data_IF_688062826671
#
_entry.id   IF_688062826671
#
_cell.length_a   1.000
_cell.length_b   1.000
_cell.length_c   1.000
_cell.angle_alpha   90.00
_cell.angle_beta   90.00
_cell.angle_gamma   90.00
#
_symmetry.space_group_name_H-M   'P 1'
#
loop_
_entity.id
_entity.type
_entity.pdbx_description
1 polymer ?
#
# COMPACT_ATOMS: atom_id res chain seq x y z
N UNK A 1 -8.33 24.17 -6.27
CA UNK A 1 -7.37 23.47 -4.79
C UNK A 1 -7.50 24.70 -4.43
N UNK A 2 -7.73 24.74 -2.31
CA UNK A 2 -6.91 25.88 -1.85
C UNK A 2 -5.71 25.27 -1.54
N UNK A 3 -4.86 26.31 -1.62
CA UNK A 3 -3.51 25.99 -0.66
C UNK A 3 -3.66 25.69 0.90
N UNK A 4 -4.39 26.76 1.30
CA UNK A 4 -4.61 26.81 2.66
C UNK A 4 -5.51 26.06 3.32
N UNK A 5 -5.69 25.31 2.09
CA UNK A 5 -6.87 23.91 2.95
C UNK A 5 -6.32 22.85 4.12
N UNK A 6 -5.01 22.56 3.18
CA UNK A 6 -4.80 21.41 3.83
C UNK A 6 -3.73 22.14 5.13
N UNK A 7 -3.73 23.39 5.06
CA UNK A 7 -2.80 23.66 6.38
C UNK A 7 -3.29 24.07 7.44
N UNK A 8 -4.65 24.24 7.11
CA UNK A 8 -6.25 24.76 7.92
C UNK A 8 -6.40 23.10 8.72
N UNK A 9 -6.28 22.51 7.89
CA UNK A 9 -6.76 20.87 8.50
C UNK A 9 -5.71 20.54 9.22
N UNK A 10 -4.15 20.68 9.05
CA UNK A 10 -3.39 20.23 9.86
C UNK A 10 -3.48 20.60 11.33
N UNK A 11 -3.35 22.05 11.61
CA UNK A 11 -3.68 22.68 12.41
C UNK A 11 -4.80 22.52 13.44
N UNK A 12 -6.62 22.15 12.91
CA UNK A 12 -7.05 22.10 13.06
C UNK A 12 -7.44 20.47 13.78
N UNK A 13 -6.38 19.24 13.23
CA UNK A 13 -6.10 18.12 13.38
C UNK A 13 -4.86 18.11 14.75
N UNK A 14 -4.36 19.60 15.16
CA UNK A 14 -2.94 19.57 15.76
C UNK A 14 -2.80 18.59 17.15
N UNK A 15 -4.48 18.72 17.77
CA UNK A 15 -4.20 18.71 18.92
C UNK A 15 -4.90 17.17 19.14
N UNK A 16 -5.09 15.96 18.14
CA UNK A 16 -5.67 15.18 18.65
C UNK A 16 -5.39 14.16 19.33
N UNK A 17 -5.69 13.59 20.45
CA UNK A 17 -5.40 12.93 21.63
C UNK A 17 -4.03 11.86 21.49
N UNK A 18 -2.69 12.45 22.34
CA UNK A 18 -1.41 11.65 22.19
C UNK A 18 -1.71 10.48 22.91
N UNK A 19 -1.52 9.01 22.17
CA UNK A 19 -2.17 7.59 23.33
C UNK A 19 -0.95 7.49 24.25
N UNK A 20 -1.31 7.58 25.69
CA UNK A 20 -0.79 7.59 26.90
C UNK A 20 0.09 5.99 26.95
N UNK A 21 -0.17 5.04 26.33
CA UNK A 21 0.49 3.70 26.13
C UNK A 21 1.59 3.54 25.06
N UNK A 22 2.65 3.23 25.76
CA UNK A 22 4.09 3.47 24.09
C UNK A 22 4.02 2.40 23.26
N UNK A 23 2.80 1.26 23.58
CA UNK A 23 2.18 0.33 22.57
C UNK A 23 1.31 0.92 21.57
N UNK A 24 0.18 1.64 21.92
CA UNK A 24 -0.39 2.60 21.10
C UNK A 24 0.30 3.57 20.77
N UNK A 25 -0.54 3.73 19.16
CA UNK A 25 0.20 4.86 18.10
C UNK A 25 -1.50 5.43 17.37
N UNK A 26 -1.31 6.96 17.27
CA UNK A 26 -2.15 7.38 15.77
C UNK A 26 -1.43 7.53 15.14
N UNK A 27 -2.07 7.75 13.95
CA UNK A 27 -0.90 8.13 12.96
C UNK A 27 -2.23 8.96 11.88
N UNK A 28 -1.58 9.79 11.11
CA UNK A 28 -3.43 10.83 10.67
C UNK A 28 -2.44 11.07 9.12
N UNK A 29 -3.44 10.66 8.31
CA UNK A 29 -2.68 11.49 6.69
C UNK A 29 -3.89 12.06 5.81
N UNK A 30 -3.75 12.81 5.53
CA UNK A 30 -5.21 13.98 5.52
C UNK A 30 -6.63 13.31 6.45
N UNK A 31 -7.63 13.09 5.80
CA UNK A 31 -8.78 12.16 6.35
C UNK A 31 -8.56 10.69 6.85
N UNK A 32 -7.65 9.98 6.32
CA UNK A 32 -7.05 8.74 7.00
C UNK A 32 -6.55 8.79 8.26
N UNK A 33 -7.07 8.28 9.19
CA UNK A 33 -6.68 7.78 10.47
C UNK A 33 -6.17 6.29 10.94
N UNK A 34 -5.28 5.89 11.76
CA UNK A 34 -4.75 4.76 11.75
C UNK A 34 -5.16 4.68 13.53
N UNK A 35 -5.25 3.75 14.10
CA UNK A 35 -5.18 3.27 15.09
C UNK A 35 -3.78 1.99 15.62
N UNK A 36 -2.97 1.93 16.17
CA UNK A 36 -2.45 0.65 16.60
C UNK A 36 -2.23 0.68 18.29
N UNK A 37 -2.71 -0.98 18.19
CA UNK A 37 -2.26 -1.30 19.87
C UNK A 37 -1.39 -2.21 19.84
N UNK A 38 -0.20 -2.88 20.45
CA UNK A 38 0.25 -3.69 20.27
C UNK A 38 0.29 -4.97 21.88
N UNK A 39 -0.11 -5.95 21.91
CA UNK A 39 -0.25 -6.54 22.84
C UNK A 39 0.75 -8.36 22.77
N UNK A 40 1.38 -8.89 24.10
CA UNK A 40 1.70 -10.67 24.24
C UNK A 40 0.38 -11.09 23.57
N UNK A 41 -1.14 -10.61 24.45
CA UNK A 41 -2.27 -11.18 24.68
C UNK A 41 -3.17 -10.62 23.76
N UNK A 42 -3.75 -10.97 22.22
CA UNK A 42 -4.54 -10.81 21.42
C UNK A 42 -6.29 -9.62 22.42
N UNK A 43 -6.66 -10.30 23.43
CA UNK A 43 -7.69 -9.51 23.84
C UNK A 43 -6.93 -8.05 24.67
N UNK A 44 -6.02 -8.31 25.25
CA UNK A 44 -5.98 -7.19 25.82
C UNK A 44 -4.96 -6.03 24.70
N UNK A 45 -4.38 -6.47 23.53
CA UNK A 45 -4.67 -5.66 22.69
C UNK A 45 -5.94 -5.32 21.81
N UNK A 46 -7.03 -5.95 21.94
CA UNK A 46 -8.39 -5.65 21.39
C UNK A 46 -8.80 -4.79 22.56
N UNK A 47 -8.78 -4.68 23.40
CA UNK A 47 -8.99 -3.87 25.05
C UNK A 47 -8.56 -2.32 24.63
N UNK A 48 -7.24 -2.47 24.33
CA UNK A 48 -6.18 -1.36 24.52
C UNK A 48 -7.10 -0.47 23.40
N UNK A 49 -6.63 -1.14 22.17
CA UNK A 49 -6.91 -0.62 20.63
C UNK A 49 -8.78 -0.68 21.18
N UNK A 50 -9.74 -0.89 21.48
CA UNK A 50 -11.27 -0.22 21.75
C UNK A 50 -10.87 1.27 22.54
N UNK A 51 -10.11 1.18 23.80
CA UNK A 51 -9.98 2.42 24.65
C UNK A 51 -9.42 3.48 23.75
N UNK A 52 -8.47 2.92 22.75
CA UNK A 52 -7.95 4.17 22.17
C UNK A 52 -8.84 4.83 20.91
N UNK A 53 -9.67 4.02 20.80
CA UNK A 53 -10.58 4.37 19.40
C UNK A 53 -11.87 5.24 20.34
N UNK A 54 -12.21 4.79 21.68
CA UNK A 54 -13.81 5.68 22.05
C UNK A 54 -12.54 6.94 22.82
N UNK A 55 -11.34 7.03 22.99
CA UNK A 55 -11.39 8.50 23.32
C UNK A 55 -10.65 9.30 22.20
N UNK A 56 -10.45 8.46 21.11
CA UNK A 56 -10.43 9.14 19.05
C UNK A 56 -11.15 9.32 19.09
N UNK A 57 -12.79 9.28 19.11
CA UNK A 57 -13.68 9.55 18.45
C UNK A 57 -15.14 10.34 19.86
N UNK A 58 -14.17 10.33 20.78
CA UNK A 58 -14.91 11.47 21.82
C UNK A 58 -14.41 12.83 21.35
N UNK A 59 -12.92 12.79 20.61
CA UNK A 59 -12.15 13.73 20.51
C UNK A 59 -12.63 14.28 18.72
N UNK A 60 -12.76 13.22 18.03
CA UNK A 60 -13.68 13.72 16.75
C UNK A 60 -15.20 14.14 16.95
N UNK A 61 -15.99 13.26 17.77
CA UNK A 61 -17.30 14.48 18.10
C UNK A 61 -17.46 15.62 18.80
N UNK A 62 -16.39 15.92 19.61
CA UNK A 62 -16.11 16.98 20.15
C UNK A 62 -15.62 18.35 19.00
N UNK A 63 -15.06 17.83 17.93
CA UNK A 63 -14.38 18.79 16.90
C UNK A 63 -15.68 18.51 15.69
N UNK A 64 -16.90 17.85 16.08
CA UNK A 64 -17.40 17.62 14.69
C UNK A 64 -17.40 16.62 13.63
N UNK A 65 -16.25 15.75 13.73
CA UNK A 65 -15.43 14.89 13.12
C UNK A 65 -16.20 13.76 12.46
N UNK A 66 -16.94 13.27 11.15
CA UNK A 66 -17.98 12.24 11.82
C UNK A 66 -17.01 10.94 10.71
N UNK A 67 -16.92 10.08 11.85
CA UNK A 67 -16.22 8.96 11.31
C UNK A 67 -17.26 7.81 10.42
N UNK A 68 -16.65 7.07 9.19
CA UNK A 68 -17.60 6.41 8.63
C UNK A 68 -17.10 4.98 8.77
N UNK A 69 -18.09 4.94 9.57
CA UNK A 69 -17.61 3.26 10.34
C UNK A 69 -17.77 2.00 9.09
N UNK A 70 -18.42 1.95 8.09
CA UNK A 70 -18.42 1.22 6.85
C UNK A 70 -17.35 1.01 6.13
N UNK A 71 -16.18 2.28 6.10
CA UNK A 71 -15.01 1.92 6.00
C UNK A 71 -14.05 1.44 6.28
N UNK A 72 -14.10 2.10 7.67
CA UNK A 72 -13.55 1.35 8.79
C UNK A 72 -12.99 -0.02 8.61
N UNK A 73 -12.27 -0.61 8.95
CA UNK A 73 -11.80 -1.91 8.72
C UNK A 73 -10.53 -2.18 9.81
N UNK A 74 -10.86 -3.47 11.10
CA UNK A 74 -10.06 -4.00 11.54
C UNK A 74 -8.99 -5.07 11.27
N UNK A 75 -7.39 -4.83 11.64
CA UNK A 75 -6.83 -6.14 11.13
C UNK A 75 -5.86 -6.59 11.91
N UNK A 76 -5.89 -7.78 12.33
CA UNK A 76 -4.79 -8.06 13.46
C UNK A 76 -3.57 -8.53 13.18
N UNK A 77 -2.47 -8.03 12.79
CA UNK A 77 -1.02 -8.29 12.89
C UNK A 77 -0.43 -9.23 13.31
N UNK A 78 -0.49 -10.94 13.05
CA UNK A 78 0.09 -12.03 13.65
C UNK A 78 0.47 -13.04 12.70
N UNK A 79 1.62 -13.74 12.83
CA UNK A 79 1.79 -15.02 12.71
C UNK A 79 1.71 -16.29 13.45
N UNK A 80 1.11 -16.22 14.25
CA UNK A 80 -0.10 -16.94 15.26
C UNK A 80 -1.20 -17.47 14.84
N UNK A 81 -1.26 -18.55 15.02
CA UNK A 81 -2.91 -19.10 14.86
C UNK A 81 -4.10 -17.92 15.45
N UNK A 82 -4.79 -17.44 14.98
CA UNK A 82 -5.69 -16.92 16.02
C UNK A 82 -7.30 -17.63 15.66
N UNK A 83 -7.75 -17.44 17.12
CA UNK A 83 -9.29 -18.00 17.13
C UNK A 83 -9.89 -16.74 16.74
N UNK A 84 -11.41 -16.93 16.87
CA UNK A 84 -12.63 -16.12 16.88
C UNK A 84 -12.22 -15.29 18.01
N UNK A 85 -12.36 -13.64 17.44
CA UNK A 85 -11.92 -12.97 18.84
C UNK A 85 -13.22 -11.35 18.52
N UNK A 86 -12.91 -11.22 19.50
CA UNK A 86 -14.58 -9.86 19.53
C UNK A 86 -13.73 -8.79 18.11
N UNK A 87 -14.78 -8.60 17.53
CA UNK A 87 -14.71 -7.51 16.97
C UNK A 87 -14.60 -6.06 17.69
N UNK A 88 -13.52 -4.95 17.12
CA UNK A 88 -13.82 -3.43 17.92
C UNK A 88 -15.42 -2.97 17.48
N UNK A 89 -15.70 -1.76 18.31
CA UNK A 89 -17.12 -1.38 17.93
C UNK A 89 -17.02 0.16 17.79
N UNK A 90 -17.21 0.86 16.64
CA UNK A 90 -17.87 2.03 16.45
C UNK A 90 -19.23 2.57 17.25
N UNK A 91 -19.41 3.25 18.07
CA UNK A 91 -20.77 3.86 18.21
C UNK A 91 -21.83 2.75 18.52
N UNK A 92 -21.54 1.58 19.09
CA UNK A 92 -21.99 0.09 19.25
C UNK A 92 -22.24 -1.03 17.96
N UNK A 93 -21.70 -0.18 16.85
CA UNK A 93 -21.63 -1.02 15.64
C UNK A 93 -20.58 -1.81 15.31
N UNK A 94 -20.37 -3.12 15.30
CA UNK A 94 -19.39 -3.95 15.16
C UNK A 94 -18.42 -3.51 13.40
N UNK A 95 -17.03 -3.32 14.03
CA UNK A 95 -16.32 -3.36 12.59
C UNK A 95 -15.80 -3.76 12.01
N UNK A 96 -16.19 -3.82 10.68
CA UNK A 96 -15.57 -5.54 9.82
C UNK A 96 -14.08 -5.71 10.43
N UNK A 97 -14.02 -6.86 10.56
CA UNK A 97 -12.76 -7.94 10.46
C UNK A 97 -12.34 -8.45 8.76
N UNK A 98 -10.90 -7.56 8.78
CA UNK A 98 -10.30 -8.55 7.64
C UNK A 98 -8.69 -9.06 7.54
N UNK A 99 -8.43 -9.57 6.77
CA UNK A 99 -7.07 -10.08 6.81
C UNK A 99 -6.77 -9.28 6.21
N UNK A 100 -6.50 -8.19 5.31
CA UNK A 100 -6.19 -6.86 5.08
C UNK A 100 -6.72 -5.63 4.86
N UNK A 101 -6.02 -4.52 4.95
CA UNK A 101 -6.05 -3.56 5.17
C UNK A 101 -5.90 -2.91 3.48
N UNK A 102 -6.42 -1.34 3.11
CA UNK A 102 -5.63 -0.80 2.15
C UNK A 102 -5.18 0.55 2.90
N UNK A 103 -4.27 0.87 3.08
CA UNK A 103 -3.87 2.50 3.39
C UNK A 103 -2.88 3.11 2.75
N UNK A 104 -3.08 4.54 2.16
CA UNK A 104 -2.19 5.15 1.52
C UNK A 104 -1.73 4.31 -0.19
N UNK A 105 -2.88 3.67 -0.64
CA UNK A 105 -2.65 3.20 -1.67
C UNK A 105 -1.67 2.19 -2.33
N UNK A 106 -1.69 1.41 -0.85
CA UNK A 106 -0.60 -0.46 0.01
C UNK A 106 -2.02 -0.98 0.52
N UNK A 107 -1.65 -2.13 -0.27
CA UNK A 107 -2.61 -3.07 0.60
C UNK A 107 -1.63 -3.90 1.70
N UNK A 108 -2.18 -3.83 2.88
CA UNK A 108 -1.15 -4.54 3.96
C UNK A 108 -1.94 -5.74 4.54
N UNK A 109 -1.07 -7.21 4.39
CA UNK A 109 -1.78 -8.03 4.98
C UNK A 109 -1.62 -8.52 6.24
N UNK A 110 -2.40 -9.49 6.79
CA UNK A 110 -2.55 -9.97 8.33
C UNK A 110 -0.96 -10.40 8.63
N UNK A 111 -0.21 -10.71 7.73
CA UNK A 111 1.23 -11.66 7.79
C UNK A 111 2.21 -10.52 7.33
N UNK A 112 2.03 -9.38 6.67
CA UNK A 112 2.82 -8.78 6.19
C UNK A 112 3.62 -9.21 5.06
N UNK A 113 2.78 -10.31 4.15
CA UNK A 113 3.61 -10.53 2.98
C UNK A 113 3.54 -9.99 1.81
N UNK A 114 3.05 -9.36 1.79
CA UNK A 114 2.74 -8.37 0.45
C UNK A 114 2.39 -9.03 -0.83
N UNK A 115 1.98 -10.61 -0.39
CA UNK A 115 1.41 -11.15 -2.01
C UNK A 115 0.62 -10.45 -2.39
N UNK A 116 -0.67 -9.73 -2.26
CA UNK A 116 -1.53 -9.17 -2.41
C UNK A 116 -1.47 -7.65 -3.05
N UNK A 117 -0.90 -6.85 -2.27
CA UNK A 117 -0.24 -5.89 -2.91
C UNK A 117 0.76 -5.66 -4.17
N UNK A 118 1.74 -6.88 -4.64
CA UNK A 118 2.34 -7.38 -5.31
C UNK A 118 1.39 -7.46 -6.90
N UNK A 119 0.31 -8.42 -6.44
CA UNK A 119 -0.55 -9.04 -7.50
C UNK A 119 -0.94 -7.99 -8.02
N UNK A 120 -1.95 -6.81 -7.19
CA UNK A 120 -2.04 -5.49 -7.87
C UNK A 120 -1.37 -4.59 -8.45
N UNK A 121 -0.59 -4.23 -7.74
CA UNK A 121 0.47 -3.83 -8.22
C UNK A 121 1.27 -4.24 -9.64
N UNK A 122 1.33 -5.22 -10.00
CA UNK A 122 1.49 -6.51 -11.31
C UNK A 122 0.21 -6.23 -12.62
N UNK A 123 -1.05 -6.37 -11.87
CA UNK A 123 -2.20 -5.72 -12.63
C UNK A 123 -2.57 -4.25 -13.12
N UNK A 124 -2.16 -3.01 -12.42
CA UNK A 124 -1.59 -2.34 -12.31
C UNK A 124 -0.73 -1.53 -13.46
N UNK A 125 0.44 -2.14 -13.18
CA UNK A 125 1.24 -1.97 -14.16
C UNK A 125 1.00 -2.42 -15.61
N UNK A 126 0.15 -3.83 -15.82
CA UNK A 126 -0.15 -4.20 -16.92
C UNK A 126 -1.27 -3.55 -17.78
N UNK A 127 -2.02 -3.55 -16.93
CA UNK A 127 -3.08 -2.46 -17.38
C UNK A 127 -2.41 -0.71 -17.89
N UNK A 128 -1.81 -0.35 -17.40
CA UNK A 128 -0.94 1.02 -17.64
C UNK A 128 -0.30 0.66 -19.17
N UNK A 129 0.59 -0.70 -19.07
CA UNK A 129 1.40 -0.63 -20.33
C UNK A 129 0.44 -1.27 -21.46
N UNK A 130 -0.66 -1.72 -21.01
CA UNK A 130 -1.72 -1.86 -22.09
C UNK A 130 -2.06 -0.21 -23.06
N UNK A 131 -2.63 -0.01 -22.55
CA UNK A 131 -2.59 1.69 -22.69
C UNK A 131 -1.59 2.34 -23.56
N UNK A 132 -0.69 1.74 -23.12
CA UNK A 132 0.33 2.77 -23.86
C UNK A 132 0.98 1.71 -24.88
N UNK A 133 0.92 0.67 -25.02
CA UNK A 133 1.04 -0.71 -26.14
C UNK A 133 1.56 0.12 -27.58
N UNK A 134 0.63 0.78 -27.74
CA UNK A 134 0.89 1.95 -28.98
C UNK A 134 1.82 2.29 -29.44
N UNK A 135 2.54 2.69 -27.93
CA UNK A 135 3.99 3.86 -27.60
C UNK A 135 5.19 2.42 -27.87
N UNK A 136 5.03 1.36 -26.80
CA UNK A 136 6.04 0.86 -26.11
C UNK A 136 5.78 -0.73 -27.14
N UNK A 137 5.30 -0.50 -27.40
CA UNK A 137 5.02 -1.99 -28.68
C UNK A 137 6.01 -2.17 -29.73
N UNK A 138 6.71 -3.58 -29.64
CA UNK A 138 7.18 -4.04 -31.07
C UNK A 138 7.40 -3.02 -32.35
N UNK A 139 5.48 -3.01 -32.34
CA UNK A 139 5.76 -1.97 -33.91
C UNK A 139 5.31 -0.38 -33.80
N UNK A 140 5.81 -0.31 -32.94
CA UNK A 140 5.93 1.47 -32.42
C UNK A 140 7.19 1.78 -33.17
N UNK A 141 7.46 3.44 -34.03
CA UNK A 141 8.47 3.71 -34.85
C UNK A 141 8.93 4.02 -33.70
N UNK A 142 8.84 4.16 -32.49
CA UNK A 142 8.94 5.41 -31.52
C UNK A 142 10.64 4.81 -30.96
N UNK A 143 11.79 5.78 -31.29
CA UNK A 143 13.58 5.37 -30.67
C UNK A 143 13.19 5.08 -29.22
N UNK A 144 14.49 3.74 -28.96
CA UNK A 144 13.98 2.75 -27.74
C UNK A 144 14.40 3.96 -26.09
N UNK A 145 14.92 5.05 -26.34
CA UNK A 145 15.71 5.62 -25.44
C UNK A 145 14.66 6.59 -24.96
N UNK A 146 13.24 6.69 -25.82
CA UNK A 146 12.14 7.36 -26.18
C UNK A 146 11.08 6.30 -25.16
N UNK A 147 11.28 5.03 -25.86
CA UNK A 147 10.33 3.95 -24.91
C UNK A 147 10.81 3.74 -23.61
N UNK A 148 11.89 3.59 -23.29
CA UNK A 148 12.56 3.78 -22.06
C UNK A 148 12.29 5.13 -21.15
N UNK A 149 12.31 6.23 -21.15
CA UNK A 149 11.81 7.58 -20.89
C UNK A 149 10.62 7.15 -20.67
N UNK A 150 9.34 6.86 -21.24
CA UNK A 150 8.24 6.33 -20.98
C UNK A 150 8.15 5.50 -19.73
N UNK A 151 8.96 4.16 -20.04
CA UNK A 151 8.75 3.56 -19.11
C UNK A 151 9.08 3.25 -17.51
N UNK A 152 10.46 4.68 -17.75
CA UNK A 152 10.86 5.20 -16.23
C UNK A 152 10.20 5.93 -15.94
N UNK A 153 8.92 6.84 -16.59
CA UNK A 153 8.18 7.88 -16.05
C UNK A 153 7.23 7.55 -15.48
N UNK A 154 6.20 6.61 -16.15
CA UNK A 154 5.20 6.44 -16.31
C UNK A 154 4.82 5.33 -15.53
N UNK A 155 5.46 3.82 -16.16
CA UNK A 155 5.19 2.66 -15.46
C UNK A 155 5.99 2.56 -14.54
N UNK A 156 7.74 2.63 -14.47
CA UNK A 156 8.07 2.48 -13.04
C UNK A 156 7.83 2.93 -11.81
N UNK A 157 7.13 4.08 -11.82
CA UNK A 157 7.12 4.71 -10.61
C UNK A 157 5.68 3.84 -9.96
N UNK A 158 4.94 3.06 -10.39
CA UNK A 158 3.49 2.70 -10.29
C UNK A 158 3.79 1.25 -9.16
N UNK A 159 5.02 0.44 -9.25
CA UNK A 159 5.49 -0.37 -8.73
C UNK A 159 6.54 -0.62 -7.50
N UNK A 160 7.35 0.67 -8.04
CA UNK A 160 8.36 1.51 -7.43
C UNK A 160 8.09 2.41 -5.71
N UNK A 161 6.42 3.07 -5.66
CA UNK A 161 5.49 3.26 -4.84
C UNK A 161 6.16 2.64 -3.45
N UNK A 162 6.46 2.91 -2.47
CA UNK A 162 6.04 2.07 -1.33
C UNK A 162 7.42 1.04 -1.03
N UNK A 163 8.26 0.83 -1.79
CA UNK A 163 9.50 -0.51 -2.27
C UNK A 163 10.21 -0.02 -0.53
N UNK A 164 10.28 1.08 -0.21
CA UNK A 164 11.28 0.59 1.29
C UNK A 164 10.48 -0.32 2.22
N UNK A 165 8.95 -0.53 1.73
CA UNK A 165 8.47 -1.26 2.87
C UNK A 165 8.28 -2.57 2.29
N UNK A 166 7.29 -2.58 0.75
CA UNK A 166 7.23 -4.00 0.31
C UNK A 166 8.26 -4.72 0.05
N UNK A 167 9.48 -4.19 -0.27
CA UNK A 167 10.72 -4.62 -0.30
C UNK A 167 11.40 -5.88 0.74
N UNK A 168 10.58 -5.77 1.58
CA UNK A 168 10.79 -6.96 2.83
C UNK A 168 10.12 -7.80 2.47
N UNK A 169 9.35 -7.90 1.32
CA UNK A 169 8.84 -9.18 0.94
C UNK A 169 9.45 -10.50 0.51
N UNK A 170 8.96 -11.96 0.64
CA UNK A 170 9.80 -12.88 0.18
C UNK A 170 10.21 -12.59 -1.27
N UNK A 171 11.47 -13.31 -1.82
CA UNK A 171 11.55 -13.48 -2.97
C UNK A 171 10.89 -14.04 -4.06
N UNK A 172 10.22 -15.02 -3.82
CA UNK A 172 8.63 -15.61 -4.64
C UNK A 172 7.85 -14.02 -5.10
N UNK A 173 7.85 -13.70 -3.92
CA UNK A 173 6.57 -12.15 -4.12
C UNK A 173 7.25 -10.83 -4.77
N UNK A 174 8.52 -10.95 -4.96
CA UNK A 174 8.98 -9.59 -5.36
C UNK A 174 8.96 -10.02 -6.88
N UNK A 175 9.67 -11.39 -7.16
CA UNK A 175 9.44 -12.25 -8.23
C UNK A 175 7.82 -11.58 -9.58
N UNK A 176 6.96 -11.86 -8.79
CA UNK A 176 5.65 -11.28 -9.37
C UNK A 176 6.20 -10.10 -10.01
N UNK A 177 6.53 -8.66 -9.69
CA UNK A 177 6.52 -7.43 -10.42
C UNK A 177 7.95 -7.62 -11.24
N UNK A 178 8.80 -8.38 -10.65
CA UNK A 178 10.29 -9.22 -11.96
C UNK A 178 9.96 -9.17 -12.75
N UNK A 179 8.89 -10.12 -12.89
CA UNK A 179 8.64 -10.99 -14.02
C UNK A 179 7.52 -9.92 -15.23
N UNK A 180 6.63 -9.48 -14.21
CA UNK A 180 5.87 -8.48 -15.10
C UNK A 180 7.21 -6.99 -15.83
N UNK A 181 8.11 -6.47 -15.04
CA UNK A 181 9.08 -5.76 -15.54
C UNK A 181 9.84 -6.63 -16.64
N UNK A 182 10.31 -7.71 -16.76
CA UNK A 182 10.99 -8.20 -17.93
C UNK A 182 10.62 -9.00 -19.10
N UNK A 183 9.18 -8.22 -18.72
CA UNK A 183 8.20 -9.04 -19.90
C UNK A 183 7.88 -7.52 -20.50
N UNK A 184 7.82 -6.67 -20.01
CA UNK A 184 8.00 -5.11 -20.80
C UNK A 184 8.77 -4.86 -21.51
N UNK A 185 10.15 -5.11 -20.41
CA UNK A 185 11.12 -4.38 -21.23
C UNK A 185 11.87 -5.44 -22.40
N UNK A 186 11.30 -6.29 -22.33
CA UNK A 186 11.65 -7.45 -23.58
C UNK A 186 10.36 -6.93 -24.69
N UNK A 187 9.68 -6.55 -24.34
CA UNK A 187 8.50 -5.96 -25.52
C UNK A 187 9.14 -4.67 -26.03
N UNK A 188 9.35 -3.76 -25.16
CA UNK A 188 10.73 -2.71 -25.64
C UNK A 188 11.78 -2.82 -26.68
N UNK A 189 12.63 -4.01 -26.08
CA UNK A 189 13.70 -3.83 -26.54
C UNK A 189 13.45 -5.46 -28.10
N UNK A 190 12.31 -5.27 -28.32
CA UNK A 190 12.21 -6.19 -29.44
C UNK A 190 13.03 -7.16 -29.03
N UNK A 191 13.26 -8.04 -27.93
CA UNK A 191 14.00 -9.04 -27.87
C UNK A 191 13.83 -10.98 -27.78
N UNK A 192 14.24 -11.40 -29.05
CA UNK A 192 14.02 -12.70 -28.99
C UNK A 192 14.15 -13.61 -27.85
N UNK A 193 13.44 -14.46 -28.10
CA UNK A 193 12.99 -15.20 -26.96
C UNK A 193 14.33 -15.88 -26.23
N UNK A 194 15.36 -16.40 -27.13
CA UNK A 194 16.21 -16.89 -26.78
C UNK A 194 17.25 -16.21 -25.84
N UNK A 195 17.25 -14.41 -25.69
CA UNK A 195 17.67 -13.67 -25.02
C UNK A 195 17.58 -13.95 -23.41
N UNK A 196 18.54 -13.85 -22.67
CA UNK A 196 18.27 -13.65 -20.93
C UNK A 196 17.52 -12.52 -21.32
N UNK A 197 16.91 -11.99 -19.88
CA UNK A 197 16.45 -10.99 -18.90
C UNK A 197 17.41 -10.37 -18.39
N UNK A 198 18.84 -11.06 -18.06
CA UNK A 198 19.66 -10.21 -17.56
C UNK A 198 20.13 -9.55 -18.66
N UNK A 199 20.55 -10.05 -20.10
CA UNK A 199 21.60 -9.25 -20.90
C UNK A 199 20.58 -8.34 -21.08
N UNK A 200 18.93 -8.22 -21.34
CA UNK A 200 17.98 -7.13 -21.61
C UNK A 200 18.24 -6.11 -20.71
N UNK A 201 18.30 -6.62 -19.35
CA UNK A 201 18.16 -5.28 -18.31
C UNK A 201 19.35 -4.55 -18.49
N UNK A 202 20.77 -5.30 -19.03
CA UNK A 202 21.91 -5.14 -18.90
C UNK A 202 22.06 -3.88 -19.70
N UNK A 203 21.59 -4.31 -21.01
CA UNK A 203 21.71 -3.40 -22.26
C UNK A 203 20.55 -2.13 -22.33
N UNK A 204 19.74 -1.99 -21.48
CA UNK A 204 18.77 -1.27 -21.35
C UNK A 204 19.27 -0.14 -19.88
N UNK A 205 20.30 -0.62 -19.66
CA UNK A 205 20.89 -0.01 -18.12
C UNK A 205 18.89 0.05 -17.12
N UNK A 206 19.05 -0.95 -16.64
CA UNK A 206 17.54 -0.61 -16.34
C UNK A 206 17.75 -1.85 -15.29
N UNK A 207 17.79 -1.15 -13.80
CA UNK A 207 17.61 -1.93 -12.76
C UNK A 207 16.61 -3.04 -12.69
N UNK A 208 16.84 -4.36 -11.71
CA UNK A 208 16.16 -5.23 -11.79
C UNK A 208 15.36 -4.61 -10.57
N UNK A 209 14.54 -5.40 -9.69
CA UNK A 209 13.22 -5.12 -8.97
C UNK A 209 13.88 -5.43 -7.23
N UNK A 210 15.15 -6.09 -7.48
CA UNK A 210 15.86 -6.83 -6.15
C UNK A 210 16.80 -5.66 -6.04
#
# INVERSE_FOLDING_TARGET
>A
YSVLGPILYLLYTADIPIPTRNTDMIATFADDTILLSSNKDLTMAILNLQQLLDNTLNWFETWGILVNGEKTVQVTYTNRKIGDHQAITVKNTPIQNDSKAKYLGMVIDSKLNWKDHMIRKKNEVKYKFGQLYWLLGKDSTLPIQNKLLIYKTIIAPIWKYGAELWGTASNSNIKIIQRAQSKILRTIKNAEWYISNEIIHRDLNVSTVQ
#
